data_IF_951661931519
#
_entry.id   IF_951661931519
#
_cell.length_a   1.000
_cell.length_b   1.000
_cell.length_c   1.000
_cell.angle_alpha   90.00
_cell.angle_beta   90.00
_cell.angle_gamma   90.00
#
_symmetry.space_group_name_H-M   'P 1'
#
loop_
_entity.id
_entity.type
_entity.pdbx_description
1 polymer ?
#
# COMPACT_ATOMS: atom_id res chain seq x y z
N UNK A 1 -11.89 -0.82 -20.45
CA UNK A 1 -10.49 -0.49 -19.83
C UNK A 1 -10.02 0.82 -20.31
N UNK A 2 -10.26 1.58 -21.28
CA UNK A 2 -10.34 2.69 -21.98
C UNK A 2 -10.47 4.00 -21.42
N UNK A 3 -11.71 3.45 -20.56
CA UNK A 3 -12.74 4.71 -19.71
C UNK A 3 -12.17 4.68 -18.11
N UNK A 4 -11.71 3.26 -18.31
CA UNK A 4 -10.79 3.32 -17.02
C UNK A 4 -9.46 4.18 -16.51
N UNK A 5 -8.99 4.10 -17.62
CA UNK A 5 -7.97 4.74 -17.88
C UNK A 5 -7.89 6.15 -17.85
N UNK A 6 -9.09 6.52 -18.85
CA UNK A 6 -9.22 7.65 -18.74
C UNK A 6 -9.85 8.57 -17.38
N UNK A 7 -10.57 8.17 -16.44
CA UNK A 7 -10.91 7.59 -15.38
C UNK A 7 -9.84 8.24 -14.39
N UNK A 8 -8.74 7.40 -14.49
CA UNK A 8 -7.43 7.24 -13.75
C UNK A 8 -6.54 8.74 -13.88
N UNK A 9 -6.26 8.77 -15.53
CA UNK A 9 -5.67 9.72 -15.97
C UNK A 9 -5.99 11.45 -15.46
N UNK A 10 -7.33 11.82 -14.40
CA UNK A 10 -8.29 12.56 -14.44
C UNK A 10 -8.09 12.40 -12.58
N UNK A 11 -8.46 11.60 -12.24
CA UNK A 11 -8.45 11.34 -10.82
C UNK A 11 -6.53 11.32 -9.82
N UNK A 12 -5.82 10.69 -10.70
CA UNK A 12 -4.54 10.09 -10.27
C UNK A 12 -4.03 11.62 -9.62
N UNK A 13 -3.89 12.49 -10.76
CA UNK A 13 -3.19 13.73 -10.56
C UNK A 13 -3.92 14.61 -9.78
N UNK A 14 -5.09 15.05 -9.53
CA UNK A 14 -5.61 15.54 -8.46
C UNK A 14 -5.26 15.04 -7.26
N UNK A 15 -5.38 13.62 -6.71
CA UNK A 15 -5.75 13.08 -5.82
C UNK A 15 -4.28 13.39 -5.31
N UNK A 16 -3.07 13.16 -5.91
CA UNK A 16 -1.56 13.27 -6.04
C UNK A 16 -1.22 14.93 -5.28
N UNK A 17 -1.84 15.78 -6.02
CA UNK A 17 -1.85 17.42 -5.69
C UNK A 17 -2.92 17.63 -4.41
N UNK A 18 -3.65 16.82 -4.23
CA UNK A 18 -4.46 17.10 -2.66
C UNK A 18 -3.53 16.40 -1.63
N UNK A 19 -3.08 15.33 -1.96
CA UNK A 19 -1.82 14.78 -0.88
C UNK A 19 -0.67 15.49 -0.82
N UNK A 20 -0.76 15.98 -1.58
CA UNK A 20 1.12 17.26 -1.51
C UNK A 20 0.71 18.01 -0.68
N UNK A 21 -0.50 18.65 -0.97
CA UNK A 21 -0.73 20.24 0.11
C UNK A 21 -1.12 19.84 1.59
N UNK A 22 -1.81 18.68 1.34
CA UNK A 22 -1.91 17.69 3.01
C UNK A 22 -0.58 17.26 3.96
N UNK A 23 0.14 16.94 2.90
CA UNK A 23 1.65 17.08 3.51
C UNK A 23 2.37 18.48 4.26
N UNK A 24 2.14 19.44 3.52
CA UNK A 24 2.56 20.44 3.51
C UNK A 24 2.08 21.12 4.97
N UNK A 25 1.06 21.12 4.77
CA UNK A 25 -0.10 21.73 6.07
C UNK A 25 0.29 21.00 7.35
N UNK A 26 0.12 19.44 7.37
CA UNK A 26 0.86 18.76 8.54
C UNK A 26 2.25 19.26 8.76
N UNK A 27 3.52 19.33 8.04
CA UNK A 27 4.72 19.74 8.28
C UNK A 27 4.68 20.73 8.94
N UNK A 28 3.54 21.67 8.67
CA UNK A 28 3.25 23.23 9.31
C UNK A 28 2.64 23.06 10.50
N UNK A 29 2.25 22.03 10.96
CA UNK A 29 1.32 21.63 12.60
C UNK A 29 2.36 20.65 13.25
N UNK A 30 3.71 20.34 12.74
CA UNK A 30 4.52 19.51 13.60
C UNK A 30 4.43 17.95 13.68
N UNK A 31 3.81 17.52 13.01
CA UNK A 31 3.55 15.96 12.53
C UNK A 31 4.49 15.21 12.57
N UNK A 32 5.02 14.40 13.58
CA UNK A 32 5.97 13.41 13.63
C UNK A 32 5.99 12.31 12.38
N UNK A 33 4.38 12.21 11.96
CA UNK A 33 4.39 10.89 11.18
C UNK A 33 3.04 11.50 9.72
N UNK A 34 3.29 10.82 9.04
CA UNK A 34 2.25 11.00 7.66
C UNK A 34 2.04 10.05 7.12
N UNK A 35 1.35 9.37 7.15
CA UNK A 35 1.00 8.09 6.15
C UNK A 35 -0.03 8.15 5.10
N UNK A 36 0.30 7.32 4.35
CA UNK A 36 -0.45 7.37 2.98
C UNK A 36 -0.54 6.11 2.63
N UNK A 37 -1.81 5.78 2.24
CA UNK A 37 -2.14 4.07 1.30
C UNK A 37 -2.76 4.22 0.16
N UNK A 38 -2.02 3.91 -0.38
CA UNK A 38 -2.96 3.60 -2.02
C UNK A 38 -2.46 2.38 -2.66
N UNK A 39 -3.43 1.95 -3.69
CA UNK A 39 -3.25 0.84 -4.76
C UNK A 39 -1.59 1.65 -5.48
N UNK A 40 -1.52 2.87 -5.88
CA UNK A 40 -0.48 2.67 -6.81
C UNK A 40 0.93 3.80 -6.33
N UNK A 41 1.37 3.30 -5.29
CA UNK A 41 1.95 4.09 -4.09
C UNK A 41 3.64 3.50 -5.25
N UNK A 42 3.16 1.91 -5.86
CA UNK A 42 4.98 1.86 -6.19
C UNK A 42 4.92 2.93 -7.45
N UNK A 43 4.17 3.32 -8.38
CA UNK A 43 4.81 3.98 -9.55
C UNK A 43 5.05 5.97 -8.89
N UNK A 44 3.87 5.84 -7.68
CA UNK A 44 4.25 7.42 -7.81
C UNK A 44 4.55 7.93 -6.49
N UNK A 45 5.27 7.17 -5.77
CA UNK A 45 5.11 7.10 -4.09
C UNK A 45 6.67 7.65 -4.06
N UNK A 46 7.64 7.78 -4.84
CA UNK A 46 8.92 7.83 -4.82
C UNK A 46 9.36 9.70 -4.48
N UNK A 47 8.14 9.94 -5.05
CA UNK A 47 8.13 11.33 -5.48
C UNK A 47 7.32 12.11 -4.14
N UNK A 48 6.82 11.61 -3.45
CA UNK A 48 5.95 12.05 -2.27
C UNK A 48 6.19 11.30 -1.14
N UNK A 49 7.27 10.20 -0.76
CA UNK A 49 7.07 10.05 0.48
C UNK A 49 8.75 9.76 0.79
N UNK A 50 9.21 9.97 2.12
CA UNK A 50 10.47 9.65 2.79
C UNK A 50 10.48 8.00 2.49
N UNK A 51 9.62 7.42 2.87
CA UNK A 51 10.03 6.07 2.61
C UNK A 51 8.63 5.14 1.79
N UNK A 52 9.13 4.46 1.39
CA UNK A 52 7.71 3.17 0.50
C UNK A 52 7.65 1.51 1.48
N UNK A 53 6.49 1.76 2.21
CA UNK A 53 6.85 0.51 3.20
C UNK A 53 5.82 -0.90 2.18
N UNK A 54 6.62 -1.47 1.90
CA UNK A 54 5.36 -3.02 1.59
C UNK A 54 5.47 -3.70 2.44
N UNK A 55 3.64 -3.61 2.94
CA UNK A 55 2.99 -5.08 3.56
C UNK A 55 3.05 -6.42 3.06
N UNK A 56 3.70 -6.99 3.17
CA UNK A 56 3.76 -8.26 2.58
C UNK A 56 3.08 -9.56 3.46
N UNK A 57 2.53 -10.70 2.53
CA UNK A 57 1.72 -11.28 3.24
C UNK A 57 1.71 -12.38 2.03
N UNK A 58 2.24 -14.05 2.49
CA UNK A 58 1.56 -15.02 1.89
C UNK A 58 0.44 -15.13 1.06
N UNK A 59 0.84 -15.14 0.04
CA UNK A 59 -0.19 -15.74 -0.91
C UNK A 59 -1.20 -16.84 -0.04
N UNK A 60 -0.87 -17.69 0.72
CA UNK A 60 -1.95 -18.85 0.55
C UNK A 60 -2.85 -18.57 2.12
N UNK A 61 -1.89 -17.30 2.91
CA UNK A 61 -2.46 -16.26 4.69
C UNK A 61 -3.46 -15.70 3.91
N UNK A 62 -3.28 -14.65 2.41
CA UNK A 62 -4.24 -13.98 1.89
C UNK A 62 -5.57 -14.29 1.54
N UNK A 63 -5.16 -15.47 0.60
CA UNK A 63 -6.45 -16.19 0.35
C UNK A 63 -7.54 -16.98 1.29
N UNK A 64 -6.99 -17.31 2.66
CA UNK A 64 -7.57 -17.74 4.01
C UNK A 64 -8.21 -16.57 4.28
N UNK A 65 -7.79 -15.47 4.73
CA UNK A 65 -7.96 -13.91 5.04
C UNK A 65 -9.54 -13.84 4.48
N UNK A 66 -9.23 -13.60 3.14
CA UNK A 66 -10.64 -13.20 2.41
C UNK A 66 -11.61 -13.83 2.25
N UNK A 67 -11.00 -15.41 2.55
CA UNK A 67 -12.38 -16.08 2.11
C UNK A 67 -13.26 -16.32 3.85
N UNK A 68 -12.24 -16.22 4.86
CA UNK A 68 -12.77 -15.97 6.16
C UNK A 68 -13.63 -14.77 6.45
N UNK A 69 -12.97 -13.64 6.15
CA UNK A 69 -13.32 -12.01 6.69
C UNK A 69 -14.41 -11.72 5.34
N UNK A 70 -14.08 -12.01 4.33
CA UNK A 70 -15.25 -11.35 3.38
C UNK A 70 -15.94 -12.14 2.23
N UNK A 71 -15.83 -13.65 2.34
CA UNK A 71 -16.39 -14.74 2.24
C UNK A 71 -16.13 -14.51 0.32
N UNK A 72 -14.95 -14.22 0.18
CA UNK A 72 -14.61 -14.27 -1.55
C UNK A 72 -14.49 -15.58 -2.13
N UNK A 73 -14.93 -15.98 -3.37
CA UNK A 73 -14.39 -17.26 -3.81
C UNK A 73 -13.12 -17.63 -4.60
N UNK A 74 -12.25 -18.17 -4.41
CA UNK A 74 -11.34 -18.66 -4.92
C UNK A 74 -10.98 -17.62 -6.65
N UNK A 75 -11.38 -17.73 -7.05
CA UNK A 75 -12.27 -17.33 -8.55
C UNK A 75 -11.81 -15.98 -7.96
N UNK A 76 -12.79 -15.18 -7.73
CA UNK A 76 -12.68 -13.85 -7.40
C UNK A 76 -11.29 -13.74 -6.81
N UNK A 77 -10.43 -14.22 -5.51
CA UNK A 77 -9.38 -14.22 -5.37
C UNK A 77 -8.30 -13.64 -6.08
N UNK A 78 -8.19 -14.81 -7.39
CA UNK A 78 -7.28 -15.15 -8.14
C UNK A 78 -7.33 -14.20 -9.11
N UNK A 79 -8.61 -13.46 -9.95
CA UNK A 79 -8.26 -12.33 -10.82
C UNK A 79 -8.15 -11.19 -9.84
N UNK A 80 -8.15 -10.82 -8.87
CA UNK A 80 -7.36 -9.63 -8.01
C UNK A 80 -6.33 -9.86 -7.67
N UNK A 81 -5.93 -11.09 -7.30
CA UNK A 81 -4.03 -10.85 -7.87
C UNK A 81 -3.50 -11.17 -9.15
N UNK A 82 -4.05 -11.17 -9.87
CA UNK A 82 -3.83 -11.44 -11.13
C UNK A 82 -3.87 -9.92 -11.62
N UNK A 83 -4.76 -9.16 -11.01
CA UNK A 83 -5.03 -7.51 -11.74
C UNK A 83 -3.63 -6.39 -10.88
N UNK A 84 -3.08 -7.03 -9.72
CA UNK A 84 -1.92 -6.29 -9.10
C UNK A 84 -0.29 -6.32 -9.78
N UNK A 85 0.12 -5.36 -9.88
CA UNK A 85 1.44 -5.44 -9.90
C UNK A 85 2.31 -6.90 -9.01
N UNK A 86 3.42 -7.78 -9.91
CA UNK A 86 3.79 -8.98 -9.02
C UNK A 86 4.67 -8.40 -8.02
N UNK A 87 5.24 -9.10 -7.21
CA UNK A 87 5.57 -8.91 -5.91
C UNK A 87 6.97 -8.19 -6.10
N UNK A 88 7.39 -8.49 -6.72
CA UNK A 88 9.02 -7.69 -7.47
C UNK A 88 8.56 -6.31 -7.85
N UNK A 89 7.66 -6.14 -8.30
CA UNK A 89 8.00 -4.64 -9.04
C UNK A 89 7.59 -4.18 -7.52
N UNK A 90 6.69 -4.76 -6.29
CA UNK A 90 6.49 -3.90 -4.84
C UNK A 90 8.14 -3.97 -4.28
N UNK A 91 8.53 -4.96 -4.15
CA UNK A 91 9.89 -4.99 -3.41
C UNK A 91 11.09 -4.06 -4.23
N UNK A 92 11.12 -3.57 -5.16
CA UNK A 92 11.93 -2.91 -6.22
C UNK A 92 11.67 -1.52 -5.88
N UNK A 93 10.61 -1.31 -5.43
CA UNK A 93 9.66 0.47 -5.34
C UNK A 93 9.91 0.83 -3.28
N UNK A 94 10.01 -0.30 -2.83
CA UNK A 94 9.55 -0.09 -1.28
C UNK A 94 10.81 -0.48 -0.72
N UNK A 95 11.36 0.50 0.13
CA UNK A 95 12.67 0.59 1.18
C UNK A 95 12.96 -0.33 2.45
N UNK A 96 11.04 -0.63 2.73
CA UNK A 96 10.88 -1.04 3.92
C UNK A 96 9.78 -2.24 3.32
N UNK A 97 10.04 -3.95 4.10
CA UNK A 97 9.13 -4.77 3.93
C UNK A 97 8.61 -5.23 5.32
N UNK A 98 7.60 -5.36 5.58
CA UNK A 98 6.55 -5.89 6.49
C UNK A 98 5.80 -7.03 6.21
N UNK A 99 6.70 -8.12 7.03
CA UNK A 99 6.19 -9.65 7.31
C UNK A 99 4.60 -9.62 7.68
N UNK A 100 3.37 -9.17 7.27
CA UNK A 100 2.13 -9.44 8.07
C UNK A 100 1.38 -10.88 7.46
N UNK A 101 1.72 -11.86 7.65
CA UNK A 101 1.69 -13.16 7.42
C UNK A 101 1.56 -14.52 8.84
N UNK A 102 2.13 -13.27 9.18
CA UNK A 102 2.08 -14.06 11.05
C UNK A 102 1.04 -13.61 11.84
N UNK A 103 1.01 -13.78 13.29
CA UNK A 103 0.08 -12.97 13.98
C UNK A 103 0.01 -11.12 14.32
N UNK A 104 -0.39 -10.33 14.71
CA UNK A 104 -1.07 -9.21 14.75
C UNK A 104 0.17 -8.44 15.85
N UNK A 105 0.65 -9.72 16.75
CA UNK A 105 2.07 -8.81 17.52
C UNK A 105 3.18 -9.00 17.00
N UNK A 106 3.25 -9.89 16.02
CA UNK A 106 4.47 -9.90 14.94
C UNK A 106 4.63 -8.82 13.85
N UNK A 107 3.77 -8.23 13.33
CA UNK A 107 3.92 -7.48 12.75
C UNK A 107 3.51 -6.10 13.42
N UNK A 108 2.67 -5.74 14.53
CA UNK A 108 3.10 -4.41 15.24
C UNK A 108 4.63 -4.49 16.00
N UNK A 109 5.15 -5.40 15.92
CA UNK A 109 6.56 -5.35 16.48
C UNK A 109 7.54 -4.94 15.38
N UNK A 110 7.16 -5.30 14.27
CA UNK A 110 8.06 -5.09 12.88
C UNK A 110 8.05 -3.64 12.91
N UNK A 111 6.90 -2.85 12.91
CA UNK A 111 6.23 -1.68 12.69
C UNK A 111 7.53 -0.82 13.77
N UNK A 112 6.56 -1.02 14.97
CA UNK A 112 7.46 -0.56 16.12
C UNK A 112 9.13 -0.01 16.43
N UNK A 113 9.83 -1.63 15.50
CA UNK A 113 11.24 -1.43 15.57
C UNK A 113 11.77 -0.46 14.20
N UNK A 114 10.41 -0.78 13.19
CA UNK A 114 11.02 0.81 12.27
C UNK A 114 11.04 1.93 12.38
N UNK A 115 10.05 2.04 13.64
CA UNK A 115 9.89 3.74 13.66
C UNK A 115 10.45 4.17 14.66
N UNK A 116 11.06 3.26 15.86
CA UNK A 116 11.79 3.62 16.46
C UNK A 116 13.65 3.49 16.45
N UNK A 117 13.54 3.51 15.17
CA UNK A 117 15.52 3.79 14.94
C UNK A 117 15.72 5.58 14.69
#
# INVERSE_FOLDING_TARGET
EKKLQRLNDIVHPEVLEWVRKDILKKKEECCSYYIVEAALLPEVGKELCDELWYIYTDEAVRRERLKSSRHYTDEKITRMIASQPVEEVFRKACTVVIDNSGDFEATKRQIGDRLNK
#
